data_IF_026319206964
#
_entry.id   IF_026319206964
#
_cell.length_a   1.000
_cell.length_b   1.000
_cell.length_c   1.000
_cell.angle_alpha   90.00
_cell.angle_beta   90.00
_cell.angle_gamma   90.00
#
_symmetry.space_group_name_H-M   'P 1'
#
loop_
_entity.id
_entity.type
_entity.pdbx_description
1 polymer ?
#
# COMPACT_ATOMS: atom_id res chain seq x y z
N UNK A 1 9.24 24.54 1.15
CA UNK A 1 9.93 23.87 1.63
C UNK A 1 9.51 23.52 2.92
N UNK A 2 9.04 24.96 3.75
CA UNK A 2 8.71 24.95 5.41
C UNK A 2 7.54 25.02 5.00
N UNK A 3 6.12 24.96 4.17
CA UNK A 3 4.76 25.10 4.35
C UNK A 3 4.43 24.08 3.91
N UNK A 4 5.24 22.83 3.98
CA UNK A 4 4.71 21.55 3.16
C UNK A 4 4.91 20.60 5.07
N UNK A 5 5.30 21.25 5.30
CA UNK A 5 5.69 20.43 7.01
C UNK A 5 4.67 20.93 7.44
N UNK A 6 4.00 21.84 7.34
CA UNK A 6 3.02 22.14 8.68
C UNK A 6 1.98 21.65 8.42
N UNK A 7 1.61 21.50 7.10
CA UNK A 7 0.47 20.90 6.49
C UNK A 7 0.50 19.51 6.59
N UNK A 8 1.50 18.76 6.39
CA UNK A 8 1.23 16.97 6.59
C UNK A 8 1.44 16.85 8.26
N UNK A 9 1.88 17.57 9.38
CA UNK A 9 1.88 17.39 10.74
C UNK A 9 0.66 17.73 11.30
N UNK A 10 -0.58 18.73 10.77
CA UNK A 10 -1.89 18.83 10.85
C UNK A 10 -2.88 17.27 9.95
N UNK A 11 -2.54 17.09 9.22
CA UNK A 11 -3.53 15.87 8.54
C UNK A 11 -3.17 14.73 9.31
N UNK A 12 -1.97 14.53 9.88
CA UNK A 12 -1.21 13.28 10.85
C UNK A 12 -2.18 13.64 11.95
N UNK A 13 -2.35 14.51 13.10
CA UNK A 13 -2.82 14.79 14.04
C UNK A 13 -4.66 14.59 13.86
N UNK A 14 -5.04 14.58 12.20
CA UNK A 14 -6.35 14.45 12.42
C UNK A 14 -6.77 13.12 11.96
N UNK A 15 -5.43 12.59 11.64
CA UNK A 15 -5.67 11.10 10.95
C UNK A 15 -6.11 10.25 12.70
N UNK A 16 -4.79 10.93 13.71
CA UNK A 16 -4.56 10.50 14.84
C UNK A 16 -6.12 9.98 15.91
N UNK A 17 -6.66 11.28 15.36
CA UNK A 17 -7.95 11.87 16.33
C UNK A 17 -9.27 10.67 15.38
N UNK A 18 -9.40 10.31 14.30
CA UNK A 18 -9.90 9.73 13.71
C UNK A 18 -9.57 8.07 14.65
N UNK A 19 -8.72 7.91 14.01
CA UNK A 19 -7.54 6.63 14.66
C UNK A 19 -8.49 6.10 16.28
N UNK A 20 -8.21 7.41 16.95
CA UNK A 20 -8.58 7.22 18.52
C UNK A 20 -10.04 7.02 18.56
N UNK A 21 -10.86 7.57 17.85
CA UNK A 21 -12.50 6.54 17.69
C UNK A 21 -13.04 5.49 17.54
N UNK A 22 -11.78 4.59 17.04
CA UNK A 22 -11.46 3.49 16.85
C UNK A 22 -10.61 2.72 18.24
N UNK A 23 -10.72 3.08 18.88
CA UNK A 23 -9.40 2.27 20.14
C UNK A 23 -10.69 2.03 21.16
N UNK A 24 -11.46 2.32 21.43
CA UNK A 24 -12.58 1.59 21.93
C UNK A 24 -12.52 -0.14 22.86
N UNK A 25 -13.18 -0.11 23.74
CA UNK A 25 -13.08 -1.45 24.06
C UNK A 25 -14.15 -2.64 23.06
N UNK A 26 -15.15 -1.90 22.71
CA UNK A 26 -16.17 -2.38 21.63
C UNK A 26 -15.11 -3.14 20.17
N UNK A 27 -14.07 -1.99 19.80
CA UNK A 27 -13.59 -2.60 18.86
C UNK A 27 -12.25 -3.44 19.00
N UNK A 28 -11.61 -3.27 20.26
CA UNK A 28 -10.08 -3.61 20.33
C UNK A 28 -10.48 -5.02 21.17
N UNK A 29 -11.14 -5.13 22.22
CA UNK A 29 -11.11 -6.32 23.12
C UNK A 29 -12.16 -7.06 22.56
N UNK A 30 -13.69 -6.45 22.55
CA UNK A 30 -14.82 -7.58 22.11
C UNK A 30 -14.52 -8.34 20.60
N UNK A 31 -14.31 -7.16 20.17
CA UNK A 31 -14.44 -7.50 18.48
C UNK A 31 -12.80 -8.05 17.27
N UNK A 32 -11.93 -7.48 18.29
CA UNK A 32 -10.51 -7.20 17.89
C UNK A 32 -10.16 -7.16 16.54
N UNK A 33 -11.60 -5.88 16.28
CA UNK A 33 -10.83 -5.49 15.24
C UNK A 33 -9.94 -4.45 15.00
N UNK A 34 -8.88 -4.19 14.16
CA UNK A 34 -7.87 -2.98 14.48
C UNK A 34 -8.28 -2.57 12.80
N UNK A 35 -8.42 -0.72 13.07
CA UNK A 35 -9.01 -0.50 11.85
C UNK A 35 -7.51 0.41 11.41
N UNK A 36 -7.91 0.32 10.11
CA UNK A 36 -6.11 0.81 9.32
C UNK A 36 -6.69 2.17 8.10
N UNK A 37 -6.21 2.89 8.31
CA UNK A 37 -6.21 4.61 8.00
C UNK A 37 -5.20 4.48 6.59
N UNK A 38 -5.30 4.40 5.46
CA UNK A 38 -4.85 4.80 4.43
C UNK A 38 -4.89 6.04 3.80
N UNK A 39 -3.97 7.24 3.62
CA UNK A 39 -4.16 8.42 2.69
C UNK A 39 -3.13 8.52 2.11
N UNK A 40 -3.29 10.02 1.04
CA UNK A 40 -2.38 10.18 0.11
C UNK A 40 -2.01 11.82 0.09
N UNK A 41 -1.02 12.07 0.56
CA UNK A 41 -0.41 13.66 0.95
C UNK A 41 -0.96 14.53 -0.48
N UNK A 42 -0.84 13.81 -1.24
CA UNK A 42 -1.77 14.58 -2.60
C UNK A 42 -3.31 13.95 -3.13
N UNK A 43 -3.92 14.14 -2.45
CA UNK A 43 -5.40 13.52 -2.32
C UNK A 43 -5.67 13.81 -1.14
N UNK A 44 -6.97 14.59 -1.38
CA UNK A 44 -8.19 14.70 -0.41
C UNK A 44 -8.89 13.55 -0.08
N UNK A 45 -8.08 12.04 0.12
CA UNK A 45 -9.09 11.62 0.65
C UNK A 45 -8.23 10.48 1.18
N UNK A 46 -8.68 10.16 2.39
CA UNK A 46 -8.58 8.73 3.01
C UNK A 46 -9.44 7.58 3.43
N UNK A 47 -8.95 6.20 3.10
CA UNK A 47 -9.55 5.19 3.01
C UNK A 47 -9.43 4.76 4.56
N UNK A 48 -10.65 4.15 5.28
CA UNK A 48 -10.69 3.33 6.64
C UNK A 48 -11.45 1.94 6.23
N UNK A 49 -10.44 1.06 7.18
CA UNK A 49 -10.89 -0.20 7.01
C UNK A 49 -10.66 -1.12 7.93
N UNK A 50 -11.09 -2.49 8.40
CA UNK A 50 -10.74 -3.42 9.46
C UNK A 50 -9.83 -4.43 8.33
N UNK A 51 -8.74 -4.29 9.70
CA UNK A 51 -7.82 -5.61 9.47
C UNK A 51 -8.35 -7.25 10.13
N UNK A 52 -7.80 -8.47 9.74
CA UNK A 52 -7.07 -8.49 8.43
C UNK A 52 -7.77 -7.77 7.30
N UNK A 53 -6.89 -7.23 6.28
CA UNK A 53 -7.85 -6.77 4.85
C UNK A 53 -8.97 -7.94 4.15
N UNK A 54 -9.84 -7.36 4.24
CA UNK A 54 -10.88 -8.26 3.71
C UNK A 54 -11.03 -8.32 2.37
N UNK A 55 -10.64 -7.38 1.24
CA UNK A 55 -10.44 -7.08 -0.38
C UNK A 55 -9.79 -8.82 -0.34
N UNK A 56 -10.02 -8.88 -1.88
CA UNK A 56 -9.15 -9.64 -2.67
C UNK A 56 -8.50 -8.82 -4.02
N UNK A 57 -8.51 -7.28 -3.57
CA UNK A 57 -8.50 -6.51 -4.74
C UNK A 57 -7.57 -5.43 -4.08
N UNK A 58 -6.20 -5.05 -4.11
CA UNK A 58 -5.62 -3.73 -3.70
C UNK A 58 -4.95 -3.16 -4.76
N UNK A 59 -5.15 -1.81 -4.50
CA UNK A 59 -4.70 -1.06 -6.15
C UNK A 59 -3.96 0.09 -5.30
N UNK A 60 -2.40 0.26 -5.79
CA UNK A 60 -1.51 0.96 -5.61
C UNK A 60 -1.21 2.49 -6.49
N UNK A 61 -1.79 3.06 -6.59
CA UNK A 61 -1.79 4.38 -7.72
C UNK A 61 -0.84 5.67 -7.24
N UNK A 62 -0.73 5.77 -5.75
CA UNK A 62 0.76 6.83 -5.33
C UNK A 62 0.87 6.69 -4.16
N UNK A 63 1.96 7.30 -3.80
CA UNK A 63 2.51 7.29 -2.49
C UNK A 63 1.16 6.82 -1.20
N UNK A 64 1.45 6.15 -0.53
CA UNK A 64 0.81 6.33 0.71
C UNK A 64 1.28 5.94 2.57
N UNK A 65 0.34 7.29 3.01
CA UNK A 65 0.68 6.91 4.29
C UNK A 65 -0.15 6.28 4.46
N UNK A 66 0.13 5.05 6.11
CA UNK A 66 -1.17 4.49 6.86
C UNK A 66 -0.64 4.28 8.08
N UNK A 67 -1.44 4.40 8.77
CA UNK A 67 -1.61 4.52 10.30
C UNK A 67 -3.19 3.34 10.81
N UNK A 68 -2.72 3.07 11.88
CA UNK A 68 -3.51 1.27 12.53
C UNK A 68 -3.53 1.70 13.76
N UNK A 69 -4.84 1.10 14.67
CA UNK A 69 -5.39 1.04 15.42
C UNK A 69 -4.57 -0.31 16.14
N UNK A 70 -3.90 -1.17 15.52
CA UNK A 70 -2.84 -2.04 15.92
C UNK A 70 -1.61 -1.65 15.92
N UNK A 71 -0.90 -2.27 16.99
CA UNK A 71 0.53 -1.66 17.02
C UNK A 71 1.43 -2.63 16.63
N UNK A 72 2.30 -2.13 15.63
CA UNK A 72 2.97 -2.81 14.85
C UNK A 72 3.84 -3.58 15.65
N UNK A 73 3.28 -4.85 15.86
CA UNK A 73 4.11 -6.03 16.19
C UNK A 73 3.86 -6.87 13.83
N UNK A 74 4.73 -7.78 14.19
CA UNK A 74 5.25 -8.20 12.51
C UNK A 74 4.46 -9.04 12.34
N UNK A 75 3.31 -8.77 12.28
CA UNK A 75 1.88 -9.42 11.41
C UNK A 75 2.11 -9.57 9.59
N UNK A 76 2.76 -10.57 9.31
CA UNK A 76 2.85 -10.32 8.18
C UNK A 76 1.63 -11.02 7.55
N UNK A 77 0.41 -11.17 7.61
CA UNK A 77 -0.48 -11.98 7.38
C UNK A 77 -1.61 -10.76 7.02
N UNK A 78 -1.45 -9.81 7.50
CA UNK A 78 -3.10 -8.29 7.23
C UNK A 78 -3.01 -8.37 5.62
N UNK A 79 -2.50 -8.71 4.83
CA UNK A 79 -3.11 -8.83 3.54
C UNK A 79 -2.96 -10.25 2.76
N UNK A 80 -3.25 -11.31 3.43
CA UNK A 80 -2.97 -12.82 2.77
C UNK A 80 -4.12 -12.67 2.19
N UNK A 81 -5.52 -11.90 2.15
CA UNK A 81 -6.51 -12.33 1.00
C UNK A 81 -6.42 -11.24 -0.24
N UNK A 82 -5.34 -10.70 -0.38
CA UNK A 82 -5.38 -9.97 -1.39
C UNK A 82 -4.67 -11.13 -2.63
N UNK A 83 -5.19 -11.48 -3.32
CA UNK A 83 -4.69 -12.14 -4.60
C UNK A 83 -4.09 -11.27 -5.87
N UNK A 84 -5.36 -9.50 -6.08
CA UNK A 84 -4.97 -9.10 -7.28
C UNK A 84 -4.79 -7.81 -6.99
N UNK A 85 -3.07 -7.63 -7.47
CA UNK A 85 -2.61 -6.19 -7.04
C UNK A 85 -2.57 -5.70 -8.06
N UNK A 86 -2.68 -4.24 -8.11
CA UNK A 86 -2.71 -3.27 -9.49
C UNK A 86 -1.69 -2.04 -8.77
N UNK A 87 -0.49 -1.99 -9.31
CA UNK A 87 1.01 -1.09 -9.11
C UNK A 87 0.62 -0.41 -9.94
N UNK A 88 0.67 0.91 -9.88
CA UNK A 88 0.77 2.39 -10.70
C UNK A 88 1.20 3.17 -9.91
N UNK A 89 2.31 3.04 -9.85
CA UNK A 89 3.00 4.70 -8.80
C UNK A 89 2.89 5.61 -9.71
N UNK A 90 2.24 7.06 -9.42
CA UNK A 90 2.39 8.13 -10.70
C UNK A 90 3.42 8.95 -9.80
N UNK A 91 4.53 8.39 -8.96
CA UNK A 91 5.33 9.63 -8.55
C UNK A 91 6.35 8.87 -8.23
N UNK A 92 7.45 9.37 -8.45
CA UNK A 92 9.02 8.35 -8.33
C UNK A 92 9.56 8.64 -7.30
N UNK A 93 8.97 9.56 -6.19
CA UNK A 93 9.65 9.98 -4.57
C UNK A 93 8.40 9.23 -3.95
N UNK A 94 8.55 7.64 -3.58
CA UNK A 94 7.92 7.36 -2.35
C UNK A 94 8.50 6.76 -1.71
N UNK A 95 8.55 8.01 -0.50
CA UNK A 95 9.38 7.34 0.85
C UNK A 95 7.67 6.83 1.78
N UNK A 96 7.81 5.49 1.76
CA UNK A 96 6.93 5.14 1.90
C UNK A 96 7.14 4.49 3.34
N UNK A 97 6.98 5.21 4.68
CA UNK A 97 7.67 4.79 6.04
C UNK A 97 6.57 3.35 6.52
N UNK A 98 5.94 2.70 5.16
CA UNK A 98 4.88 1.74 5.73
C UNK A 98 5.24 0.58 4.95
N UNK A 99 5.07 -0.83 6.14
CA UNK A 99 6.05 -2.24 5.59
C UNK A 99 4.77 -3.06 4.99
N UNK A 100 3.39 -2.73 3.89
CA UNK A 100 2.76 -3.42 3.68
C UNK A 100 3.71 -4.74 2.85
N UNK A 101 3.25 -6.17 2.73
CA UNK A 101 3.58 -6.93 2.04
C UNK A 101 2.77 -7.93 1.71
N UNK A 102 2.51 -8.33 0.30
CA UNK A 102 1.63 -9.37 -0.26
C UNK A 102 2.16 -10.50 -0.78
N UNK A 103 1.85 -11.52 0.21
CA UNK A 103 2.55 -12.60 0.20
C UNK A 103 1.94 -13.65 -1.12
N UNK A 104 0.31 -13.52 -1.20
CA UNK A 104 -0.37 -14.44 -1.65
C UNK A 104 -0.77 -14.05 -3.23
N UNK A 105 -0.21 -13.26 -3.54
CA UNK A 105 -0.52 -12.17 -4.95
C UNK A 105 -0.45 -13.92 -6.21
N UNK A 106 -1.66 -13.38 -6.78
CA UNK A 106 -2.09 -14.36 -8.08
C UNK A 106 -1.56 -13.73 -9.27
N UNK A 107 -2.75 -12.69 -9.14
CA UNK A 107 -2.23 -11.61 -10.53
C UNK A 107 -2.05 -10.23 -9.84
N UNK A 108 -0.79 -9.82 -10.60
CA UNK A 108 -0.18 -8.19 -10.72
C UNK A 108 -0.08 -7.83 -11.88
N UNK A 109 -1.00 -6.56 -12.13
CA UNK A 109 -1.47 -5.13 -13.43
C UNK A 109 0.26 -4.45 -12.79
N UNK A 110 0.98 -4.37 -13.20
CA UNK A 110 2.41 -3.58 -13.08
C UNK A 110 2.64 -2.21 -14.25
N UNK A 111 2.95 -1.30 -13.75
CA UNK A 111 3.27 -0.17 -14.48
C UNK A 111 4.76 -0.31 -14.78
N UNK A 112 5.19 0.32 -15.62
CA UNK A 112 6.74 -0.11 -15.79
C UNK A 112 7.26 1.50 -15.87
N UNK A 113 8.76 2.19 -15.36
CA UNK A 113 9.49 1.53 -14.55
C UNK A 113 8.99 1.41 -13.39
N UNK A 114 9.66 -0.10 -12.44
CA UNK A 114 9.08 -0.82 -11.51
C UNK A 114 10.01 0.20 -10.38
N UNK A 115 9.87 0.90 -9.68
CA UNK A 115 10.71 1.36 -8.46
C UNK A 115 11.19 0.12 -7.52
N UNK A 116 12.68 0.21 -6.63
CA UNK A 116 12.77 -0.40 -5.72
C UNK A 116 11.79 -0.47 -4.44
N UNK A 117 11.18 0.54 -4.17
CA UNK A 117 9.63 0.26 -3.28
C UNK A 117 9.09 -0.79 -3.84
N UNK A 118 8.72 -0.85 -4.90
CA UNK A 118 7.66 -2.36 -5.22
C UNK A 118 8.05 -3.45 -4.73
N UNK A 119 9.65 -3.68 -4.63
CA UNK A 119 10.39 -5.20 -3.96
C UNK A 119 9.87 -5.04 -2.91
N UNK A 120 9.84 -4.03 -1.82
CA UNK A 120 9.67 -4.35 -0.39
C UNK A 120 8.31 -4.63 -0.39
N UNK A 121 7.58 -4.23 -1.30
CA UNK A 121 6.26 -4.20 -1.21
C UNK A 121 5.69 -6.01 -1.88
N UNK A 122 6.04 -6.57 -2.75
CA UNK A 122 6.29 -7.69 -3.12
C UNK A 122 7.20 -8.68 -3.27
N UNK A 123 7.86 -9.49 -1.91
CA UNK A 123 8.92 -9.62 -1.80
C UNK A 123 9.18 -10.93 -2.72
N UNK A 124 8.10 -11.30 -2.81
CA UNK A 124 8.11 -12.82 -3.51
C UNK A 124 7.26 -13.25 -4.54
N UNK A 125 7.11 -14.32 -5.55
CA UNK A 125 5.80 -14.38 -6.71
C UNK A 125 5.57 -15.64 -6.84
N UNK A 126 5.85 -16.53 -5.64
CA UNK A 126 5.42 -18.09 -5.45
C UNK A 126 4.13 -18.64 -5.79
N UNK A 127 2.73 -17.30 -5.72
CA UNK A 127 1.95 -17.71 -5.93
C UNK A 127 1.12 -17.59 -7.35
N UNK A 128 2.19 -16.47 -8.29
CA UNK A 128 1.72 -15.75 -9.27
C UNK A 128 1.53 -16.10 -10.48
N UNK A 129 0.23 -15.76 -10.76
CA UNK A 129 -0.84 -16.93 -11.79
C UNK A 129 -0.89 -16.32 -13.03
N UNK A 130 -0.56 -14.89 -12.85
CA UNK A 130 -0.43 -13.87 -14.51
C UNK A 130 0.26 -12.21 -13.90
N UNK A 131 0.74 -11.79 -14.80
CA UNK A 131 1.37 -10.62 -15.07
C UNK A 131 0.70 -9.59 -16.12
N UNK A 132 0.26 -8.93 -16.07
CA UNK A 132 -0.32 -7.91 -17.06
C UNK A 132 0.98 -6.16 -16.55
N UNK A 133 1.93 -6.88 -17.70
CA UNK A 133 2.72 -5.29 -17.92
C UNK A 133 2.24 -4.27 -18.57
N UNK A 134 1.92 -3.43 -17.93
CA UNK A 134 1.44 -1.56 -18.38
C UNK A 134 2.77 -0.90 -18.72
N UNK A 135 2.03 -0.67 -20.47
CA UNK A 135 3.43 0.17 -20.91
C UNK A 135 2.51 1.32 -21.42
N UNK A 136 3.13 2.77 -20.76
CA UNK A 136 2.37 3.64 -21.21
C UNK A 136 3.84 3.76 -22.78
N UNK A 137 3.07 3.29 -23.51
CA UNK A 137 3.96 3.45 -24.89
C UNK A 137 5.30 4.10 -25.30
N UNK A 138 5.64 4.67 -24.70
CA UNK A 138 7.18 5.95 -25.16
C UNK A 138 8.03 5.72 -24.09
N UNK A 139 8.56 4.84 -23.54
CA UNK A 139 9.82 5.04 -23.10
C UNK A 139 10.37 3.20 -23.81
N UNK A 140 11.47 3.49 -24.32
CA UNK A 140 12.95 2.67 -24.55
C UNK A 140 13.01 2.06 -23.13
N UNK A 141 13.25 2.51 -21.88
CA UNK A 141 13.53 2.26 -20.64
C UNK A 141 12.69 0.97 -19.83
N UNK A 142 11.23 1.04 -20.51
CA UNK A 142 10.24 -0.51 -19.97
C UNK A 142 10.72 -1.48 -20.62
N UNK A 143 11.57 -1.46 -22.25
CA UNK A 143 11.35 -2.51 -22.66
C UNK A 143 12.87 -3.80 -21.96
N UNK A 144 13.99 -2.59 -21.62
CA UNK A 144 15.02 -3.16 -20.64
C UNK A 144 14.40 -4.38 -19.33
N UNK A 145 13.59 -3.20 -18.85
CA UNK A 145 13.65 -4.19 -17.65
C UNK A 145 12.63 -5.30 -17.44
N UNK A 146 11.67 -5.30 -18.30
CA UNK A 146 10.89 -6.48 -18.57
C UNK A 146 12.08 -7.71 -19.05
N UNK A 147 12.86 -8.07 -20.00
CA UNK A 147 13.84 -8.35 -20.54
C UNK A 147 14.97 -9.17 -19.43
N UNK A 148 15.42 -8.80 -18.27
CA UNK A 148 16.58 -8.55 -17.52
C UNK A 148 15.85 -9.44 -15.94
N UNK A 149 14.97 -9.18 -15.56
CA UNK A 149 14.02 -9.13 -14.09
C UNK A 149 13.21 -10.82 -14.45
N UNK A 150 12.46 -11.11 -15.67
CA UNK A 150 11.08 -12.13 -15.66
C UNK A 150 11.67 -13.07 -16.52
N UNK A 151 12.90 -12.98 -17.03
CA UNK A 151 13.44 -14.37 -17.27
C UNK A 151 14.79 -14.96 -16.96
#
# INVERSE_FOLDING_TARGET
MLLSLNNDQKEEEQIDRILDTFRSQFWLVEHRWFVQCDWSLYKEFASLYILPYAFDTFRFYSSIQSKSTLSFDNDQRLYDCVHDLIYKPRLFNISSSFHIQFFNIQHLSIEFPITSHFWSIVPRFDHLVSLDALSNNYDEHCQYQLIRRFT
#
